data_IF_363220684495
#
_entry.id   IF_363220684495
#
_cell.length_a   1.000
_cell.length_b   1.000
_cell.length_c   1.000
_cell.angle_alpha   90.00
_cell.angle_beta   90.00
_cell.angle_gamma   90.00
#
_symmetry.space_group_name_H-M   'P 1'
#
loop_
_entity.id
_entity.type
_entity.pdbx_description
1 polymer ?
#
# COMPACT_ATOMS: atom_id res chain seq x y z
N UNK A 1 -22.78 -19.19 9.05
CA UNK A 1 -22.08 -18.46 7.48
C UNK A 1 -21.65 -19.48 6.94
N UNK A 2 -21.48 -19.51 5.28
CA UNK A 2 -20.38 -20.66 5.14
C UNK A 2 -19.36 -19.50 4.70
N UNK A 3 -18.06 -19.77 5.21
CA UNK A 3 -16.91 -18.76 4.88
C UNK A 3 -16.33 -19.05 3.57
N UNK A 4 -16.31 -17.84 2.25
CA UNK A 4 -15.97 -18.28 1.21
C UNK A 4 -14.47 -18.48 0.81
N UNK A 5 -13.95 -19.89 0.09
CA UNK A 5 -12.32 -20.15 0.06
C UNK A 5 -11.79 -18.96 -0.26
N UNK A 6 -10.54 -18.49 0.71
CA UNK A 6 -9.71 -17.19 -0.23
C UNK A 6 -9.11 -17.41 -1.64
N UNK A 7 -9.62 -17.07 -2.66
CA UNK A 7 -9.28 -16.75 -3.85
C UNK A 7 -8.05 -16.00 -4.17
N UNK A 8 -7.18 -17.27 -4.51
CA UNK A 8 -5.55 -16.89 -4.88
C UNK A 8 -5.10 -16.28 -6.38
N UNK A 9 -6.41 -16.40 -7.34
CA UNK A 9 -6.48 -15.25 -8.02
C UNK A 9 -6.61 -13.71 -7.83
N UNK A 10 -7.06 -13.46 -6.61
CA UNK A 10 -7.70 -12.41 -5.96
C UNK A 10 -6.45 -11.58 -5.68
N UNK A 11 -5.73 -12.76 -4.42
CA UNK A 11 -4.75 -12.43 -3.25
C UNK A 11 -3.45 -12.10 -5.07
N UNK A 12 -3.09 -12.41 -5.87
CA UNK A 12 -1.84 -12.34 -6.93
C UNK A 12 -2.48 -10.89 -7.53
N UNK A 13 -3.85 -10.77 -7.57
CA UNK A 13 -3.94 -9.58 -7.97
C UNK A 13 -4.08 -8.34 -7.29
N UNK A 14 -3.81 -8.27 -6.10
CA UNK A 14 -3.70 -7.76 -4.68
C UNK A 14 -2.16 -7.14 -4.61
N UNK A 15 -1.17 -8.20 -4.51
CA UNK A 15 -0.18 -8.62 -4.43
C UNK A 15 0.93 -7.46 -5.76
N UNK A 16 0.20 -7.71 -6.60
CA UNK A 16 0.79 -7.02 -7.90
C UNK A 16 0.43 -6.03 -8.21
N UNK A 17 -0.73 -5.50 -7.40
CA UNK A 17 -1.43 -4.03 -7.07
C UNK A 17 -0.63 -3.41 -6.66
N UNK A 18 -0.54 -4.19 -5.37
CA UNK A 18 0.25 -3.39 -3.80
C UNK A 18 1.70 -3.15 -4.50
N UNK A 19 2.50 -3.70 -5.76
CA UNK A 19 3.58 -3.01 -5.45
C UNK A 19 3.95 -2.19 -6.26
N UNK A 20 2.85 -2.27 -7.54
CA UNK A 20 2.82 -1.18 -8.48
C UNK A 20 2.12 0.26 -8.03
N UNK A 21 1.11 0.26 -7.13
CA UNK A 21 1.17 1.73 -6.13
C UNK A 21 2.72 1.70 -5.31
N UNK A 22 3.25 0.96 -4.68
CA UNK A 22 4.41 1.47 -4.04
C UNK A 22 5.48 1.94 -4.89
N UNK A 23 5.83 1.47 -6.27
CA UNK A 23 6.33 2.15 -7.37
C UNK A 23 5.89 3.73 -7.65
N UNK A 24 4.56 3.64 -8.04
CA UNK A 24 3.91 5.02 -8.62
C UNK A 24 3.87 6.28 -7.17
N UNK A 25 3.80 5.43 -5.56
CA UNK A 25 3.90 6.40 -4.79
C UNK A 25 5.41 6.98 -4.46
N UNK A 26 5.96 6.14 -5.02
CA UNK A 26 7.87 6.55 -5.14
C UNK A 26 7.70 8.07 -6.05
N UNK A 27 7.59 8.27 -7.10
CA UNK A 27 7.15 9.36 -8.04
C UNK A 27 6.55 10.39 -7.62
N UNK A 28 5.55 10.15 -6.68
CA UNK A 28 4.59 11.23 -5.73
C UNK A 28 5.29 12.08 -5.05
N UNK A 29 6.31 10.84 -4.23
CA UNK A 29 7.21 11.38 -3.21
C UNK A 29 8.26 12.31 -3.67
N UNK A 30 8.90 11.97 -4.96
CA UNK A 30 9.78 12.59 -5.51
C UNK A 30 9.27 13.85 -6.14
N UNK A 31 8.16 13.99 -6.62
CA UNK A 31 7.90 15.16 -7.57
C UNK A 31 7.29 16.17 -5.89
N UNK A 32 6.59 15.63 -4.59
CA UNK A 32 6.57 16.34 -3.88
C UNK A 32 7.56 17.20 -3.06
N UNK A 33 8.74 16.40 -2.96
CA UNK A 33 10.12 16.28 -2.08
C UNK A 33 11.41 18.22 -3.28
N UNK A 34 10.20 17.71 -4.51
CA UNK A 34 10.95 18.91 -5.72
C UNK A 34 10.49 20.05 -4.95
N UNK A 35 9.15 19.75 -4.38
CA UNK A 35 8.52 21.38 -4.06
C UNK A 35 8.14 21.81 -3.26
N UNK A 36 8.32 21.12 -2.03
CA UNK A 36 8.56 21.01 -0.64
C UNK A 36 9.54 22.50 -0.07
N UNK A 37 8.24 23.37 0.92
CA UNK A 37 9.50 24.35 1.42
C UNK A 37 9.18 24.55 2.84
N UNK A 38 8.63 23.36 3.76
CA UNK A 38 9.00 23.60 5.12
C UNK A 38 9.93 22.30 5.64
N UNK A 39 10.74 22.45 6.05
CA UNK A 39 11.96 21.60 6.06
C UNK A 39 11.61 20.09 7.00
N UNK A 40 10.86 20.69 7.91
CA UNK A 40 9.97 19.56 8.72
C UNK A 40 8.90 18.52 8.06
N UNK A 41 8.45 19.03 6.85
CA UNK A 41 7.42 18.30 5.66
C UNK A 41 8.68 18.05 4.89
N UNK A 42 9.86 18.22 4.45
CA UNK A 42 10.52 17.54 3.65
C UNK A 42 11.17 16.44 4.61
N UNK A 43 11.58 16.20 6.05
CA UNK A 43 12.07 15.34 6.80
C UNK A 43 10.85 14.00 7.21
N UNK A 44 9.52 14.50 7.08
CA UNK A 44 8.51 13.70 6.67
C UNK A 44 8.05 12.52 5.52
N UNK A 45 8.52 13.60 4.82
CA UNK A 45 7.96 13.14 3.31
C UNK A 45 9.77 12.25 3.15
N UNK A 46 10.65 12.42 3.90
CA UNK A 46 11.93 11.82 3.29
C UNK A 46 11.77 10.68 4.22
N UNK A 47 11.58 10.09 5.30
CA UNK A 47 10.94 8.93 6.09
C UNK A 47 9.97 8.45 4.99
N UNK A 48 8.92 8.76 4.83
CA UNK A 48 8.19 8.10 4.52
C UNK A 48 8.39 7.73 2.93
N UNK A 49 9.25 8.32 1.87
CA UNK A 49 9.59 7.76 0.97
C UNK A 49 10.83 6.65 1.04
N UNK A 50 11.35 6.64 1.90
CA UNK A 50 12.15 5.57 2.96
C UNK A 50 11.43 4.09 3.09
N UNK A 51 10.90 4.47 3.91
CA UNK A 51 9.77 3.51 3.87
C UNK A 51 9.06 2.91 2.73
N UNK A 52 8.17 3.46 1.79
CA UNK A 52 7.40 2.86 0.75
C UNK A 52 8.66 2.48 -0.31
N UNK A 53 9.91 2.97 -0.67
CA UNK A 53 10.76 1.89 -0.68
C UNK A 53 10.96 0.49 -0.32
N UNK A 54 11.32 0.44 0.97
CA UNK A 54 11.33 -0.44 2.00
C UNK A 54 10.47 -1.20 1.48
N UNK A 55 8.70 -1.14 1.27
CA UNK A 55 8.05 -1.69 1.16
C UNK A 55 7.47 -2.20 -0.61
N UNK A 56 8.05 -1.57 -1.38
CA UNK A 56 8.47 -1.83 -2.54
C UNK A 56 9.25 -2.87 -2.93
N UNK A 57 10.29 -3.08 -2.37
CA UNK A 57 11.61 -4.26 -2.44
C UNK A 57 10.99 -5.71 -1.48
N UNK A 58 10.37 -5.12 -0.32
CA UNK A 58 9.61 -6.77 0.07
C UNK A 58 8.28 -7.17 -0.87
N UNK A 59 7.94 -6.51 -1.07
CA UNK A 59 7.01 -7.42 -2.25
C UNK A 59 7.53 -7.25 -3.28
N UNK A 60 8.14 -6.69 -4.03
CA UNK A 60 9.69 -7.63 -5.05
C UNK A 60 9.82 -8.93 -4.66
N UNK A 61 10.55 -9.25 -3.82
CA UNK A 61 10.87 -9.92 -2.64
C UNK A 61 9.87 -11.69 -2.14
N UNK A 62 8.83 -10.90 -2.03
CA UNK A 62 7.49 -11.71 -1.99
C UNK A 62 6.62 -12.55 -3.13
N UNK A 63 6.60 -11.42 -4.02
CA UNK A 63 5.97 -12.05 -5.65
C UNK A 63 6.55 -13.72 -6.00
N UNK A 64 8.21 -13.57 -6.10
CA UNK A 64 9.11 -15.07 -6.46
C UNK A 64 8.67 -15.77 -5.32
N UNK A 65 8.61 -15.54 -4.56
CA UNK A 65 8.56 -16.77 -3.29
C UNK A 65 7.14 -17.40 -3.78
N UNK A 66 6.13 -16.56 -4.29
CA UNK A 66 4.84 -17.06 -4.45
C UNK A 66 4.61 -17.69 -5.66
N UNK A 67 5.66 -17.63 -6.26
CA UNK A 67 6.14 -18.19 -7.98
C UNK A 67 5.28 -17.41 -8.84
N UNK A 68 5.29 -16.18 -8.75
CA UNK A 68 4.57 -15.35 -8.82
C UNK A 68 5.78 -13.91 -9.96
N UNK A 69 5.94 -13.71 -11.09
CA UNK A 69 7.00 -12.69 -11.55
C UNK A 69 6.22 -11.23 -11.10
N UNK A 70 7.13 -10.47 -10.72
CA UNK A 70 6.78 -8.81 -10.17
C UNK A 70 6.79 -8.01 -11.08
N UNK A 71 7.08 -8.38 -11.87
CA UNK A 71 6.64 -7.93 -13.02
C UNK A 71 5.49 -8.02 -14.40
N UNK A 72 5.16 -9.35 -13.89
CA UNK A 72 3.71 -10.23 -14.71
C UNK A 72 2.78 -8.67 -15.25
N UNK A 73 2.21 -8.89 -16.82
CA UNK A 73 0.94 -8.27 -16.84
C UNK A 73 -0.30 -8.46 -16.18
N UNK A 74 -0.82 -7.48 -15.97
CA UNK A 74 -2.28 -7.02 -15.07
C UNK A 74 -2.81 -5.91 -15.22
N UNK A 75 -4.19 -6.28 -15.06
CA UNK A 75 -5.00 -4.77 -15.05
C UNK A 75 -3.95 -3.24 -14.13
N UNK A 76 -3.78 -4.28 -13.02
CA UNK A 76 -3.05 -3.11 -12.40
C UNK A 76 -1.58 -2.42 -12.78
N UNK A 77 -1.16 -3.19 -13.37
CA UNK A 77 0.11 -2.53 -14.19
C UNK A 77 -0.06 -1.46 -15.12
N UNK A 78 -1.25 -1.55 -15.65
CA UNK A 78 -1.68 -0.41 -16.67
C UNK A 78 -2.32 1.12 -16.29
N UNK A 79 -3.30 0.22 -14.83
CA UNK A 79 -3.90 0.95 -14.21
C UNK A 79 -3.49 2.05 -13.22
N UNK A 80 -2.66 1.91 -12.03
CA UNK A 80 -2.41 2.02 -10.89
C UNK A 80 -0.92 3.40 -11.53
N UNK A 81 0.11 2.92 -12.76
CA UNK A 81 0.93 4.05 -12.77
C UNK A 81 0.28 5.43 -13.82
N UNK A 82 -0.90 4.68 -14.30
CA UNK A 82 -1.80 6.53 -14.89
C UNK A 82 -2.29 7.16 -13.62
N UNK A 83 -3.03 6.42 -12.36
CA UNK A 83 -3.07 7.30 -11.64
C UNK A 83 -2.20 7.99 -10.75
N UNK A 84 -0.77 7.21 -10.38
CA UNK A 84 0.36 7.88 -9.91
C UNK A 84 0.73 9.29 -10.71
N UNK A 85 1.11 8.73 -11.96
CA UNK A 85 1.30 9.95 -12.96
C UNK A 85 0.28 10.98 -12.90
N UNK A 86 -1.19 10.75 -12.58
CA UNK A 86 -1.89 12.13 -12.60
C UNK A 86 -1.95 12.82 -11.26
N UNK A 87 -1.18 12.23 -10.67
CA UNK A 87 -0.74 12.84 -9.20
C UNK A 87 0.88 13.59 -9.23
N UNK A 88 1.57 13.04 -10.23
CA UNK A 88 2.50 13.81 -9.94
C UNK A 88 2.25 15.27 -11.40
N UNK A 89 1.39 14.92 -12.06
CA UNK A 89 0.75 16.34 -13.47
C UNK A 89 0.03 17.20 -12.30
N UNK A 90 -0.82 16.69 -11.12
CA UNK A 90 -0.95 17.84 -10.11
C UNK A 90 -0.09 18.43 -9.67
N UNK A 91 0.99 17.88 -9.09
CA UNK A 91 1.65 18.57 -8.02
C UNK A 91 2.74 19.41 -9.34
N UNK A 92 3.33 19.03 -10.41
CA UNK A 92 3.87 19.96 -11.68
C UNK A 92 3.07 21.08 -11.63
N UNK A 93 1.52 20.85 -12.34
CA UNK A 93 1.19 22.03 -12.74
C UNK A 93 0.92 22.55 -11.62
N UNK A 94 0.44 22.79 -10.20
CA UNK A 94 0.61 23.45 -9.24
C UNK A 94 2.04 24.29 -8.96
N UNK A 95 2.81 23.68 -9.48
CA UNK A 95 4.57 24.00 -9.69
C UNK A 95 5.15 24.83 -10.76
N UNK A 96 3.95 25.01 -11.73
CA UNK A 96 3.76 26.09 -12.73
C UNK A 96 3.17 27.11 -12.95
N UNK A 97 2.09 26.80 -12.06
CA UNK A 97 0.91 28.58 -11.75
C UNK A 97 0.83 28.72 -10.78
N UNK A 98 1.08 28.14 -9.54
CA UNK A 98 0.63 28.77 -7.89
C UNK A 98 2.08 29.38 -7.39
N UNK A 99 1.68 29.90 -6.44
CA UNK A 99 3.08 30.13 -5.45
C UNK A 99 3.23 29.07 -4.28
N UNK A 100 4.87 28.84 -3.91
CA UNK A 100 4.83 28.07 -3.01
C UNK A 100 4.47 27.02 -2.27
N UNK A 101 3.72 28.18 -1.74
CA UNK A 101 3.30 27.70 -0.40
C UNK A 101 1.38 26.82 -0.61
N UNK A 102 1.12 27.41 -2.11
CA UNK A 102 -0.35 26.40 -2.92
C UNK A 102 0.38 25.48 -3.38
N UNK A 103 1.79 25.27 -4.05
CA UNK A 103 2.79 24.47 -4.78
C UNK A 103 2.38 22.91 -3.41
N UNK A 104 2.83 23.82 -2.63
CA UNK A 104 3.10 22.33 -1.09
C UNK A 104 2.07 21.91 -1.02
N UNK A 105 0.78 22.70 -0.31
CA UNK A 105 -0.25 22.31 -0.26
C UNK A 105 -1.32 21.23 -1.39
N UNK A 106 -0.72 21.34 -2.73
CA UNK A 106 -1.23 20.30 -3.89
C UNK A 106 -0.68 18.93 -3.37
N UNK A 107 0.73 19.45 -3.39
CA UNK A 107 2.08 18.06 -3.09
C UNK A 107 1.17 17.17 -1.70
N UNK A 108 0.89 17.67 -0.74
CA UNK A 108 0.68 16.88 0.91
C UNK A 108 -0.98 16.15 0.31
N UNK A 109 -1.74 17.13 -0.54
CA UNK A 109 -3.34 16.37 -0.63
C UNK A 109 -2.77 15.15 -2.13
N UNK A 110 -1.99 15.43 -2.65
CA UNK A 110 -1.42 14.14 -3.52
C UNK A 110 -0.46 12.87 -2.64
N UNK A 111 0.07 13.38 -2.02
CA UNK A 111 0.93 12.55 -1.11
C UNK A 111 -0.38 11.70 -0.24
N UNK A 112 -1.08 12.24 0.27
CA UNK A 112 -2.51 11.55 1.13
C UNK A 112 -3.00 10.68 0.38
N UNK A 113 -3.21 11.04 -0.97
CA UNK A 113 -3.96 10.37 -1.96
C UNK A 113 -3.39 8.67 -1.80
N UNK A 114 -2.02 8.76 -1.81
CA UNK A 114 -0.88 8.05 -2.36
C UNK A 114 -0.95 6.77 -1.07
N UNK A 115 -0.70 7.77 0.02
CA UNK A 115 -0.81 6.91 1.21
C UNK A 115 -2.07 6.36 1.66
N UNK A 116 -3.00 6.96 1.37
CA UNK A 116 -4.06 6.43 1.86
C UNK A 116 -4.63 4.99 0.57
N UNK A 117 -4.07 5.24 -0.81
CA UNK A 117 -4.39 3.75 -1.21
C UNK A 117 -3.10 2.50 -0.89
N UNK A 118 -2.19 3.07 -0.35
CA UNK A 118 -0.83 2.09 0.12
C UNK A 118 -1.25 1.27 1.31
N UNK A 119 -1.53 2.59 2.10
CA UNK A 119 -2.46 1.77 3.45
C UNK A 119 -3.42 0.70 3.75
N UNK A 120 -4.27 0.77 2.55
CA UNK A 120 -5.44 0.11 2.36
C UNK A 120 -4.38 -1.33 1.42
N UNK A 121 -3.54 -1.47 0.77
CA UNK A 121 -3.02 -2.74 0.29
C UNK A 121 -2.41 -2.82 1.43
N UNK A 122 -1.95 -2.37 1.91
CA UNK A 122 -1.08 -3.33 3.60
C UNK A 122 -1.88 -3.95 4.24
N UNK A 123 -3.17 -3.22 4.50
CA UNK A 123 -4.28 -3.21 5.21
C UNK A 123 -4.81 -4.82 5.25
N UNK A 124 -5.14 -4.38 4.00
CA UNK A 124 -5.81 -6.13 3.01
C UNK A 124 -4.53 -7.15 3.17
N UNK A 125 -2.96 -6.82 3.07
CA UNK A 125 -2.24 -8.06 3.02
C UNK A 125 -2.39 -8.63 4.39
N UNK A 126 -2.51 -7.50 5.32
CA UNK A 126 -2.40 -7.86 6.66
C UNK A 126 -3.97 -8.83 7.36
N UNK A 127 -5.23 -8.56 6.35
CA UNK A 127 -5.90 -9.23 6.87
C UNK A 127 -5.65 -10.82 5.94
N UNK A 128 -4.99 -10.91 5.11
CA UNK A 128 -4.94 -12.25 4.29
C UNK A 128 -4.07 -13.22 5.18
N UNK A 129 -2.81 -12.64 5.86
CA UNK A 129 -1.78 -13.02 6.80
C UNK A 129 -2.73 -13.72 7.64
N UNK A 130 -3.23 -13.21 8.06
CA UNK A 130 -3.92 -13.60 9.43
C UNK A 130 -4.97 -14.32 9.22
N UNK A 131 -5.92 -14.33 7.79
CA UNK A 131 -7.28 -15.56 7.32
C UNK A 131 -6.75 -16.62 6.67
N UNK A 132 -5.30 -16.98 6.40
CA UNK A 132 -4.63 -17.59 5.19
C UNK A 132 -4.84 -18.94 5.83
N UNK A 133 -5.00 -20.02 5.49
CA UNK A 133 -5.04 -21.53 5.58
C UNK A 133 -3.55 -21.77 5.68
N UNK A 134 -3.01 -22.76 6.07
CA UNK A 134 -1.73 -22.98 6.17
C UNK A 134 -0.63 -23.42 5.71
N UNK A 135 -0.75 -23.55 4.52
CA UNK A 135 -0.05 -23.26 3.13
C UNK A 135 0.03 -21.34 2.75
N UNK A 136 -0.77 -21.14 2.28
CA UNK A 136 -1.02 -19.75 2.50
C UNK A 136 -0.36 -18.92 3.51
N UNK A 137 -0.68 -18.91 4.30
CA UNK A 137 -0.23 -18.24 5.40
C UNK A 137 1.47 -18.56 5.82
N UNK A 138 1.71 -20.10 6.20
CA UNK A 138 3.27 -19.90 5.68
C UNK A 138 3.94 -19.20 4.60
N UNK A 139 3.66 -18.67 3.33
CA UNK A 139 3.83 -17.67 2.65
C UNK A 139 4.05 -16.47 3.13
N UNK A 140 2.95 -16.16 4.02
CA UNK A 140 2.94 -14.51 4.53
C UNK A 140 3.25 -14.74 6.11
N UNK A 141 4.22 -15.89 6.58
CA UNK A 141 5.09 -15.96 8.04
C UNK A 141 6.38 -14.87 8.14
N UNK A 142 6.10 -14.42 9.51
CA UNK A 142 7.10 -13.17 9.51
C UNK A 142 8.38 -14.13 9.77
N UNK A 143 9.68 -12.89 9.07
CA UNK A 143 10.48 -12.81 9.35
C UNK A 143 11.50 -12.56 11.07
N UNK A 144 12.25 -12.37 11.63
CA UNK A 144 12.91 -12.24 12.63
C UNK A 144 13.12 -10.46 12.68
N UNK A 145 11.85 -9.88 13.82
CA UNK A 145 12.37 -8.52 14.86
C UNK A 145 12.94 -7.52 14.20
N UNK A 146 14.31 -7.32 12.92
CA UNK A 146 14.65 -6.21 12.48
C UNK A 146 13.49 -4.74 11.75
N UNK A 147 12.43 -5.32 11.63
CA UNK A 147 11.82 -4.27 11.05
C UNK A 147 10.48 -3.60 12.34
N UNK A 148 10.82 -2.61 12.48
CA UNK A 148 9.57 -1.67 13.09
C UNK A 148 8.31 -1.72 12.50
N UNK A 149 7.33 -1.97 13.32
CA UNK A 149 6.33 -2.50 12.91
C UNK A 149 5.41 -1.04 12.72
N UNK A 150 5.26 -0.69 11.07
CA UNK A 150 4.42 -0.09 10.73
C UNK A 150 3.01 0.04 11.26
N UNK A 151 2.59 0.68 11.86
CA UNK A 151 1.26 0.90 12.47
C UNK A 151 0.09 1.81 11.36
N UNK A 152 -0.01 0.77 10.24
CA UNK A 152 -0.63 1.36 9.21
C UNK A 152 -2.44 1.90 10.01
N UNK A 153 -2.04 2.87 10.04
CA UNK A 153 -3.52 3.56 10.72
C UNK A 153 -4.61 3.68 9.95
N UNK A 154 -5.20 2.87 8.72
CA UNK A 154 -6.64 2.92 8.47
C UNK A 154 -7.33 1.90 9.32
N UNK A 155 -8.25 3.09 9.98
CA UNK A 155 -9.72 2.22 10.45
C UNK A 155 -10.12 0.51 9.63
N UNK A 156 -10.24 -0.14 10.57
CA UNK A 156 -10.73 -1.39 10.14
C UNK A 156 -11.98 -1.38 8.72
N UNK A 157 -12.71 -0.73 9.07
CA UNK A 157 -13.90 -0.66 8.24
C UNK A 157 -13.71 0.80 6.97
N UNK A 158 -12.49 0.97 6.75
CA UNK A 158 -12.02 1.99 5.47
C UNK A 158 -12.31 1.36 4.64
N UNK A 159 -11.32 -0.17 4.27
CA UNK A 159 -11.61 -0.58 3.08
C UNK A 159 -12.94 -0.99 2.66
N UNK A 160 -13.22 -0.83 1.07
CA UNK A 160 -14.48 -0.81 0.92
C UNK A 160 -15.07 -2.34 0.81
N UNK A 161 -16.02 -2.21 0.67
CA UNK A 161 -16.26 -4.07 1.18
C UNK A 161 -16.22 -4.88 -0.65
N UNK A 162 -16.20 -4.30 -1.29
CA UNK A 162 -16.01 -5.11 -2.21
C UNK A 162 -14.07 -5.32 -2.14
N UNK A 163 -13.60 -5.03 -1.59
CA UNK A 163 -12.15 -5.89 -1.74
C UNK A 163 -11.65 -6.81 -0.53
N UNK A 164 -12.22 -6.77 0.70
CA UNK A 164 -12.29 -8.11 1.11
C UNK A 164 -13.41 -8.81 0.64
N UNK A 165 -14.50 -8.67 0.23
CA UNK A 165 -15.49 -10.05 -0.25
C UNK A 165 -14.50 -10.34 -1.41
N UNK A 166 -14.24 -9.62 -2.63
CA UNK A 166 -13.68 -9.69 -3.43
C UNK A 166 -11.94 -11.35 -2.95
N UNK A 167 -11.79 -10.92 -1.99
CA UNK A 167 -10.03 -11.73 -1.44
C UNK A 167 -11.26 -12.89 -0.69
N UNK A 168 -12.49 -13.25 -0.21
CA UNK A 168 -13.21 -13.90 0.21
C UNK A 168 -12.83 -13.80 2.08
N UNK A 169 -12.32 -12.83 1.98
CA UNK A 169 -11.93 -12.17 3.17
C UNK A 169 -13.37 -12.24 4.00
N UNK A 170 -13.83 -12.38 5.54
CA UNK A 170 -15.16 -11.86 5.98
C UNK A 170 -15.19 -10.47 6.08
N UNK A 171 -16.11 -9.95 5.62
CA UNK A 171 -16.79 -8.59 5.81
C UNK A 171 -16.94 -8.33 7.28
N UNK A 172 -16.51 -7.28 8.27
CA UNK A 172 -17.05 -6.88 9.13
C UNK A 172 -18.20 -6.35 9.08
N UNK A 173 -19.19 -6.26 10.18
CA UNK A 173 -20.12 -5.99 9.91
C UNK A 173 -19.89 -4.54 10.69
N UNK A 174 -19.96 -3.22 10.14
CA UNK A 174 -19.90 -1.99 10.41
C UNK A 174 -20.31 -1.88 12.04
N UNK A 175 -19.39 -1.29 12.52
CA UNK A 175 -18.92 -1.35 14.40
C UNK A 175 -20.63 -0.81 14.39
N UNK A 176 -21.34 -1.45 15.36
CA UNK A 176 -22.66 -1.00 15.43
C UNK A 176 -22.87 0.97 16.22
N UNK A 177 -21.61 1.06 16.50
CA UNK A 177 -21.35 1.94 17.49
C UNK A 177 -20.52 3.35 16.94
N UNK A 178 -20.20 3.19 15.72
CA UNK A 178 -19.45 3.87 14.93
C UNK A 178 -18.21 4.14 14.91
N UNK A 179 -17.40 3.23 15.70
CA UNK A 179 -16.26 3.60 16.34
C UNK A 179 -15.23 2.89 15.47
N UNK A 180 -14.05 2.84 14.89
CA UNK A 180 -13.14 2.27 13.63
C UNK A 180 -12.78 0.86 14.64
N UNK A 181 -12.88 -0.11 13.79
CA UNK A 181 -12.11 -0.97 14.40
C UNK A 181 -10.76 -1.44 14.46
N UNK A 182 -10.12 -2.33 15.13
CA UNK A 182 -8.97 -2.55 15.61
C UNK A 182 -7.71 -2.41 14.06
N UNK A 183 -6.57 -1.98 14.53
CA UNK A 183 -5.32 -1.74 13.46
C UNK A 183 -4.83 -2.86 13.34
N UNK A 184 -4.52 -3.72 11.82
CA UNK A 184 -4.12 -4.64 11.09
C UNK A 184 -2.45 -4.54 11.63
N UNK A 185 -1.61 -5.16 12.07
CA UNK A 185 -0.24 -5.39 12.13
C UNK A 185 0.48 -6.40 10.68
N UNK A 186 1.16 -5.76 10.40
CA UNK A 186 1.99 -6.59 9.19
C UNK A 186 3.14 -7.00 9.12
N UNK A 187 3.53 -7.74 9.19
CA UNK A 187 5.40 -8.12 9.05
C UNK A 187 5.60 -8.97 8.22
N UNK A 188 6.47 -8.72 7.01
CA UNK A 188 7.10 -9.15 6.23
C UNK A 188 8.59 -9.50 5.98
N UNK A 189 9.05 -10.64 5.58
CA UNK A 189 9.83 -11.11 5.25
C UNK A 189 10.77 -11.27 4.52
N UNK A 190 12.45 -11.09 4.71
CA UNK A 190 13.41 -11.85 3.65
C UNK A 190 13.68 -12.60 3.05
N UNK A 191 14.15 -13.19 2.30
CA UNK A 191 14.42 -14.34 1.33
C UNK A 191 15.99 -14.20 1.57
N UNK A 192 16.61 -15.01 2.35
CA UNK A 192 18.17 -15.15 2.26
C UNK A 192 18.91 -15.50 0.44
N UNK A 193 20.01 -15.35 -0.14
CA UNK A 193 20.23 -15.58 -1.05
C UNK A 193 21.22 -16.76 -0.93
N UNK A 194 20.68 -17.76 -1.68
CA UNK A 194 21.27 -19.48 -1.54
C UNK A 194 22.74 -19.03 -2.22
#
# INVERSE_FOLDING_TARGET
MHRQPIDRAQVRRLLLHALEAERSTIGVYEAAMGVAVDEQVQREWSTQLEETRLHARILCDLLPALGLDPDATSPARDAVPRQGAALVAAIEMAAANGDHAATQLVAAECVALAEARDHLNWQLIGMLAESAPGDLAAEFAPAPDDAEPDSFGLADDSAPASWPQALGLATAPSCPDGRPGAAHRVTLARARPT
#
